data_IF_371809057455
#
_entry.id   IF_371809057455
#
_cell.length_a   1.000
_cell.length_b   1.000
_cell.length_c   1.000
_cell.angle_alpha   90.00
_cell.angle_beta   90.00
_cell.angle_gamma   90.00
#
_symmetry.space_group_name_H-M   'P 1'
#
loop_
_entity.id
_entity.type
_entity.pdbx_description
1 polymer ?
#
# COMPACT_ATOMS: atom_id res chain seq x y z
N UNK A 1 -18.14 8.69 -58.87
CA UNK A 1 -18.78 7.49 -57.49
C UNK A 1 -18.48 6.00 -57.22
N UNK A 2 -16.97 6.05 -57.09
CA UNK A 2 -16.30 5.18 -56.46
C UNK A 2 -16.78 4.93 -55.06
N UNK A 3 -17.70 3.71 -54.55
CA UNK A 3 -17.88 3.02 -53.46
C UNK A 3 -16.53 2.71 -52.37
N UNK A 4 -16.91 3.58 -51.27
CA UNK A 4 -15.72 2.80 -49.80
C UNK A 4 -16.07 1.45 -50.34
N UNK A 5 -15.39 0.66 -50.66
CA UNK A 5 -14.62 -0.72 -50.34
C UNK A 5 -14.26 -0.75 -48.54
N UNK A 6 -15.11 -1.36 -47.62
CA UNK A 6 -15.15 -1.74 -46.46
C UNK A 6 -13.37 -2.14 -46.41
N UNK A 7 -12.51 -1.84 -46.02
CA UNK A 7 -11.03 -2.34 -45.81
C UNK A 7 -11.76 -3.03 -44.79
N UNK A 8 -11.90 -4.25 -44.66
CA UNK A 8 -11.78 -4.98 -43.49
C UNK A 8 -9.52 -5.17 -43.06
N UNK A 9 -9.54 -4.08 -42.27
CA UNK A 9 -7.96 -3.88 -41.98
C UNK A 9 -6.88 -4.93 -41.70
N UNK A 10 -7.23 -5.90 -40.43
CA UNK A 10 -6.82 -6.96 -40.06
C UNK A 10 -7.59 -7.71 -39.71
N UNK A 11 -7.38 -9.10 -39.95
CA UNK A 11 -7.76 -10.40 -38.56
C UNK A 11 -7.24 -10.00 -37.38
N UNK A 12 -8.88 -10.25 -36.71
CA UNK A 12 -8.72 -10.11 -34.81
C UNK A 12 -9.22 -11.06 -34.22
N UNK A 13 -8.60 -11.56 -33.18
CA UNK A 13 -9.12 -12.85 -32.39
C UNK A 13 -8.97 -12.70 -31.09
N UNK A 14 -10.33 -13.57 -30.41
CA UNK A 14 -10.40 -13.03 -28.94
C UNK A 14 -10.07 -14.53 -28.59
N UNK A 15 -10.17 -14.31 -26.97
CA UNK A 15 -10.51 -15.93 -26.37
C UNK A 15 -10.67 -16.97 -26.41
N UNK A 16 -11.91 -16.70 -27.01
CA UNK A 16 -12.94 -18.08 -27.24
C UNK A 16 -12.39 -18.54 -28.73
N UNK A 17 -11.14 -17.87 -29.47
CA UNK A 17 -11.02 -17.92 -31.10
C UNK A 17 -9.53 -18.87 -30.89
N UNK A 18 -9.25 -19.47 -29.77
CA UNK A 18 -7.84 -19.74 -29.58
C UNK A 18 -7.56 -21.01 -28.42
N UNK A 19 -6.81 -21.51 -28.88
CA UNK A 19 -6.01 -22.68 -27.16
C UNK A 19 -4.98 -22.68 -27.04
N UNK A 20 -4.45 -22.96 -26.11
CA UNK A 20 -3.32 -23.41 -25.70
C UNK A 20 -2.72 -24.75 -26.04
N UNK A 21 -2.11 -24.78 -26.70
CA UNK A 21 -1.30 -26.23 -27.45
C UNK A 21 0.08 -26.70 -26.43
N UNK A 22 -0.63 -27.79 -25.65
CA UNK A 22 0.26 -28.32 -24.56
C UNK A 22 1.77 -28.92 -24.98
N UNK A 23 2.84 -28.87 -24.01
CA UNK A 23 3.97 -28.78 -24.09
C UNK A 23 4.53 -29.71 -23.37
N UNK A 24 5.74 -30.50 -23.26
CA UNK A 24 6.53 -31.34 -22.72
C UNK A 24 7.06 -30.27 -21.74
N UNK A 25 6.73 -30.35 -19.99
CA UNK A 25 6.86 -29.78 -19.24
C UNK A 25 7.89 -30.53 -18.19
N UNK A 26 9.11 -30.33 -17.73
CA UNK A 26 9.75 -30.95 -16.89
C UNK A 26 9.17 -30.36 -15.53
N UNK A 27 8.34 -29.38 -14.89
CA UNK A 27 7.91 -29.34 -13.44
C UNK A 27 6.99 -30.32 -12.76
N UNK A 28 8.01 -31.05 -11.65
CA UNK A 28 7.55 -31.66 -10.96
C UNK A 28 5.97 -32.00 -10.07
N UNK A 29 6.21 -30.12 -9.87
CA UNK A 29 4.64 -30.07 -8.75
C UNK A 29 4.52 -28.60 -9.03
N UNK A 30 2.99 -28.64 -9.16
CA UNK A 30 2.35 -27.11 -9.29
C UNK A 30 2.86 -26.16 -8.37
N UNK A 31 3.42 -26.13 -7.30
CA UNK A 31 4.22 -25.28 -6.50
C UNK A 31 5.64 -24.76 -6.71
N UNK A 32 6.11 -25.25 -7.87
CA UNK A 32 7.39 -25.42 -8.43
C UNK A 32 7.38 -23.68 -9.77
N UNK A 33 5.92 -23.73 -10.12
CA UNK A 33 5.55 -22.71 -11.10
C UNK A 33 5.53 -21.46 -10.47
N UNK A 34 6.24 -20.50 -11.06
CA UNK A 34 6.47 -18.86 -10.48
C UNK A 34 5.48 -18.65 -11.43
N UNK A 35 4.74 -17.60 -10.41
CA UNK A 35 3.74 -16.83 -11.39
C UNK A 35 3.67 -15.07 -11.12
N UNK A 36 5.52 -14.89 -10.87
CA UNK A 36 5.36 -13.43 -10.30
C UNK A 36 5.57 -13.04 -11.60
N UNK A 37 5.45 -11.33 -11.55
CA UNK A 37 5.47 -10.90 -12.64
C UNK A 37 5.87 -9.19 -12.41
N UNK A 38 6.32 -8.22 -13.72
CA UNK A 38 7.36 -7.18 -13.34
C UNK A 38 6.19 -6.39 -14.29
N UNK A 39 5.08 -5.52 -13.50
CA UNK A 39 4.27 -4.50 -13.63
C UNK A 39 4.63 -3.69 -14.36
N UNK A 40 6.07 -2.54 -13.69
CA UNK A 40 6.30 -1.36 -13.87
C UNK A 40 7.84 -1.54 -13.77
N UNK A 41 9.02 -0.83 -14.12
CA UNK A 41 10.04 -0.96 -13.76
C UNK A 41 10.89 -1.30 -12.34
N UNK A 42 9.66 -0.94 -11.22
CA UNK A 42 10.32 -0.80 -9.82
C UNK A 42 8.84 -2.01 -9.55
N UNK A 43 7.70 -1.59 -9.68
CA UNK A 43 6.88 -2.75 -9.36
C UNK A 43 6.89 -4.27 -9.75
N UNK A 44 6.93 -5.07 -8.73
CA UNK A 44 6.99 -6.64 -8.82
C UNK A 44 5.86 -7.56 -8.25
N UNK A 45 4.89 -8.15 -9.34
CA UNK A 45 3.98 -8.66 -8.31
C UNK A 45 4.33 -10.49 -7.79
N UNK A 46 3.76 -10.95 -7.29
CA UNK A 46 3.65 -12.64 -6.98
C UNK A 46 3.01 -12.97 -7.65
N UNK A 47 1.91 -12.68 -8.29
CA UNK A 47 0.36 -12.96 -8.57
C UNK A 47 0.46 -11.80 -9.98
N UNK A 48 0.00 -12.22 -11.17
CA UNK A 48 0.01 -11.49 -12.41
C UNK A 48 -2.13 -10.62 -12.36
N UNK A 49 -2.16 -10.32 -10.85
CA UNK A 49 -3.85 -10.16 -11.15
C UNK A 49 -3.61 -8.52 -10.38
N UNK A 50 -4.40 -7.44 -11.14
CA UNK A 50 -4.74 -6.08 -10.96
C UNK A 50 -5.98 -5.89 -10.66
N UNK A 51 -6.87 -5.43 -9.71
CA UNK A 51 -8.30 -4.85 -9.50
C UNK A 51 -8.38 -3.66 -10.58
N UNK A 52 -9.55 -3.74 -10.91
CA UNK A 52 -9.47 -2.60 -12.18
C UNK A 52 -10.68 -1.34 -11.29
N UNK A 53 -9.93 -0.36 -12.03
CA UNK A 53 -10.15 1.11 -11.05
C UNK A 53 -11.62 1.07 -11.43
N UNK A 54 -12.59 0.60 -10.80
CA UNK A 54 -13.94 1.17 -11.10
C UNK A 54 -14.32 1.52 -9.39
N UNK A 55 -15.61 2.29 -9.45
CA UNK A 55 -16.58 2.33 -8.54
C UNK A 55 -17.11 1.88 -7.54
N UNK A 56 -17.55 0.46 -8.21
CA UNK A 56 -18.20 -1.06 -7.81
C UNK A 56 -17.02 -2.10 -7.18
N UNK A 57 -16.14 -1.83 -8.02
CA UNK A 57 -14.28 -2.92 -7.96
C UNK A 57 -13.93 -2.24 -6.78
N UNK A 58 -12.99 -1.47 -6.71
CA UNK A 58 -11.77 -1.01 -5.93
C UNK A 58 -11.43 0.16 -5.03
N UNK A 59 -12.28 0.09 -3.97
CA UNK A 59 -11.76 0.76 -2.92
C UNK A 59 -11.08 0.56 -2.00
N UNK A 60 -10.30 0.96 -0.46
CA UNK A 60 -9.30 0.07 0.31
C UNK A 60 -9.26 -1.59 0.42
N UNK A 61 -10.49 -1.52 0.85
CA UNK A 61 -10.75 -2.82 1.36
C UNK A 61 -10.04 -3.68 0.25
N UNK A 62 -10.79 -3.56 -0.99
CA UNK A 62 -10.17 -4.43 -2.31
C UNK A 62 -8.71 -4.39 -2.56
N UNK A 63 -8.33 -3.88 -2.36
CA UNK A 63 -7.13 -2.98 -2.98
C UNK A 63 -6.19 -3.48 -1.78
N UNK A 64 -6.54 -3.20 -0.54
CA UNK A 64 -5.39 -4.02 0.37
C UNK A 64 -6.16 -5.83 0.20
N UNK A 65 -6.70 -6.42 0.09
CA UNK A 65 -6.68 -8.12 -0.18
C UNK A 65 -6.03 -8.29 -1.62
N UNK A 66 -6.17 -7.32 -2.20
CA UNK A 66 -5.12 -7.64 -4.02
C UNK A 66 -3.84 -7.67 -3.54
N UNK A 67 -3.07 -6.34 -2.97
CA UNK A 67 -2.01 -6.48 -2.30
C UNK A 67 -1.18 -7.29 -1.38
N UNK A 68 -2.35 -7.91 -0.35
CA UNK A 68 -1.65 -9.03 0.30
C UNK A 68 -1.96 -10.43 -0.32
N UNK A 69 -2.76 -10.60 -1.20
CA UNK A 69 -2.52 -11.66 -2.16
C UNK A 69 -1.61 -11.95 -3.23
N UNK A 70 -1.10 -10.62 -3.20
CA UNK A 70 0.46 -10.17 -4.13
C UNK A 70 0.23 -9.91 -5.60
N UNK A 71 -0.96 -9.30 -5.47
CA UNK A 71 -1.26 -8.18 -6.79
C UNK A 71 -0.83 -7.03 -6.40
N UNK A 72 -2.23 -6.26 -6.88
CA UNK A 72 -2.31 -4.78 -6.71
C UNK A 72 -4.10 -4.32 -6.99
N UNK A 73 -4.35 -3.74 -5.89
CA UNK A 73 -5.62 -2.84 -6.42
C UNK A 73 -5.38 -1.72 -6.97
N UNK A 74 -5.77 -0.83 -7.68
CA UNK A 74 -6.02 0.48 -8.18
C UNK A 74 -7.23 0.95 -7.56
N UNK A 75 -7.57 2.14 -6.96
CA UNK A 75 -8.38 3.14 -6.28
C UNK A 75 -9.38 3.59 -7.92
N UNK A 76 -10.13 3.42 -7.80
CA UNK A 76 -10.94 4.14 -8.92
C UNK A 76 -10.69 6.04 -8.31
N UNK A 77 -11.03 7.11 -9.83
CA UNK A 77 -11.45 8.37 -9.35
C UNK A 77 -12.78 9.10 -9.13
N UNK A 78 -13.58 7.94 -9.05
CA UNK A 78 -15.15 8.87 -8.84
C UNK A 78 -15.45 9.33 -7.33
N UNK A 79 -14.47 10.31 -7.25
CA UNK A 79 -14.39 10.64 -5.53
C UNK A 79 -13.79 12.10 -5.31
N UNK A 80 -14.34 13.04 -4.77
CA UNK A 80 -12.99 14.08 -4.50
C UNK A 80 -11.69 13.50 -4.25
N UNK A 81 -10.73 14.05 -4.02
CA UNK A 81 -9.68 14.04 -4.08
C UNK A 81 -8.67 13.65 -2.75
N UNK A 82 -9.61 15.04 -1.71
CA UNK A 82 -9.57 14.05 -0.17
C UNK A 82 -9.88 12.43 -0.19
N UNK A 83 -11.03 12.23 -0.59
CA UNK A 83 -11.80 10.84 -0.16
C UNK A 83 -10.79 10.00 -1.16
N UNK A 84 -10.17 10.06 -2.52
CA UNK A 84 -9.15 9.25 -2.62
C UNK A 84 -7.83 8.87 -1.95
N UNK A 85 -7.95 10.11 -1.47
CA UNK A 85 -6.24 10.13 -0.60
C UNK A 85 -6.37 9.43 0.74
N UNK A 86 -7.93 9.57 1.56
CA UNK A 86 -8.13 9.20 2.55
C UNK A 86 -8.22 7.20 2.43
N UNK A 87 -8.63 6.97 1.03
CA UNK A 87 -8.62 5.60 0.65
C UNK A 87 -6.84 4.77 0.14
N UNK A 88 -5.82 6.16 -0.14
CA UNK A 88 -4.99 5.04 -0.31
C UNK A 88 -4.18 4.94 1.29
N UNK A 89 -4.17 6.34 2.07
CA UNK A 89 -4.21 6.32 3.68
C UNK A 89 -4.30 4.93 4.22
N UNK A 90 -5.46 4.84 3.53
CA UNK A 90 -6.11 3.81 4.91
C UNK A 90 -5.48 2.60 4.22
N UNK A 91 -5.27 2.18 3.00
CA UNK A 91 -4.58 0.60 2.74
C UNK A 91 -2.96 1.23 3.37
N UNK A 92 -1.92 2.26 3.01
CA UNK A 92 -0.61 2.29 3.39
C UNK A 92 -0.83 2.09 5.03
N UNK A 93 -1.34 2.30 5.61
CA UNK A 93 -1.67 1.90 7.67
C UNK A 93 -2.20 0.52 7.23
N UNK A 94 -3.10 -0.03 7.19
CA UNK A 94 -3.71 -1.47 7.35
C UNK A 94 -2.35 -2.67 7.49
N UNK A 95 -1.41 -2.10 7.07
CA UNK A 95 0.06 -2.95 7.51
C UNK A 95 1.20 -2.33 6.86
N UNK A 96 2.09 -1.85 8.42
CA UNK A 96 3.46 -1.75 8.17
C UNK A 96 3.78 -2.38 9.16
N UNK A 97 5.27 -2.87 8.49
CA UNK A 97 5.98 -3.68 9.96
C UNK A 97 6.86 -3.34 10.90
N UNK A 98 7.30 -1.34 10.67
CA UNK A 98 7.62 -0.74 11.61
C UNK A 98 6.40 0.53 11.53
N UNK A 99 6.13 0.92 12.69
CA UNK A 99 4.80 1.91 12.92
C UNK A 99 5.94 3.20 13.45
N UNK A 100 6.56 3.91 12.44
CA UNK A 100 7.74 4.77 12.74
C UNK A 100 7.29 6.33 14.17
N UNK A 101 5.98 6.33 13.87
CA UNK A 101 5.25 6.96 14.74
C UNK A 101 4.28 6.80 15.52
N UNK A 102 4.39 6.42 16.56
CA UNK A 102 3.50 5.44 17.49
C UNK A 102 2.74 7.02 17.95
N UNK A 103 1.44 6.42 18.04
CA UNK A 103 1.02 7.67 19.45
C UNK A 103 1.65 7.23 21.27
N UNK A 104 2.18 8.20 21.28
CA UNK A 104 2.73 8.86 22.35
C UNK A 104 2.03 9.72 23.27
N UNK A 105 2.36 9.37 24.86
CA UNK A 105 1.79 10.25 25.71
C UNK A 105 2.94 10.92 26.34
N UNK A 106 2.54 11.81 27.68
CA UNK A 106 3.22 12.12 28.65
C UNK A 106 2.91 11.21 29.85
N UNK A 107 4.52 11.09 30.79
CA UNK A 107 3.75 10.05 32.41
C UNK A 107 3.11 10.92 33.07
N UNK A 108 2.68 12.11 33.16
CA UNK A 108 2.32 12.98 34.01
C UNK A 108 0.25 12.94 33.97
N UNK A 109 0.33 13.14 32.68
CA UNK A 109 -1.60 12.76 32.07
C UNK A 109 -2.06 11.65 32.88
N UNK A 110 -3.49 11.99 33.47
CA UNK A 110 -3.95 11.48 34.23
C UNK A 110 -4.45 9.70 33.30
N UNK A 111 -5.07 8.47 34.23
CA UNK A 111 -5.54 7.61 33.11
C UNK A 111 -6.43 7.78 32.42
N UNK A 112 -7.56 8.35 32.74
CA UNK A 112 -8.44 8.90 31.85
C UNK A 112 -8.19 9.59 30.78
N UNK A 113 -7.71 10.92 30.62
CA UNK A 113 -7.08 10.90 29.22
C UNK A 113 -6.02 9.98 28.58
N UNK A 114 -5.26 9.03 29.07
CA UNK A 114 -4.80 8.36 28.12
C UNK A 114 -5.69 7.60 27.58
N UNK A 115 -7.18 7.11 28.54
CA UNK A 115 -7.98 6.39 27.84
C UNK A 115 -8.81 6.79 26.94
N UNK A 116 -9.47 7.86 27.36
CA UNK A 116 -9.78 8.37 25.78
C UNK A 116 -9.09 8.70 24.45
N UNK A 117 -7.32 8.99 24.68
CA UNK A 117 -6.80 8.58 23.42
C UNK A 117 -6.52 6.74 23.26
N UNK A 118 -6.79 5.99 24.24
CA UNK A 118 -6.74 4.55 23.39
C UNK A 118 -7.48 4.42 23.09
N UNK A 119 -9.22 4.68 23.40
CA UNK A 119 -10.35 4.83 22.75
C UNK A 119 -10.52 5.05 21.07
N UNK A 120 -10.02 6.17 21.23
CA UNK A 120 -9.82 7.23 20.53
C UNK A 120 -9.09 7.02 18.84
N UNK A 121 -8.26 5.72 19.33
CA UNK A 121 -7.16 5.59 18.46
C UNK A 121 -7.29 3.96 18.17
N UNK A 122 -8.11 3.26 19.08
CA UNK A 122 -8.13 1.88 19.33
C UNK A 122 -7.30 0.89 19.15
N UNK A 123 -5.90 1.73 20.06
CA UNK A 123 -4.63 1.38 20.44
C UNK A 123 -4.13 1.81 21.73
N UNK A 124 -2.88 0.76 22.02
CA UNK A 124 -2.32 1.00 23.16
C UNK A 124 -1.15 2.26 23.24
N UNK A 125 -0.81 3.09 23.92
CA UNK A 125 0.09 3.87 23.85
C UNK A 125 1.48 3.68 24.51
N UNK A 126 2.51 4.39 24.04
CA UNK A 126 3.91 3.93 24.39
C UNK A 126 4.09 5.83 25.59
N UNK A 127 4.57 5.39 26.64
CA UNK A 127 4.80 6.85 27.56
C UNK A 127 6.41 7.29 27.53
N UNK A 128 6.18 8.33 27.68
CA UNK A 128 7.86 8.70 26.91
C UNK A 128 7.71 11.15 27.61
N UNK A 129 9.18 10.98 27.66
CA UNK A 129 9.23 12.27 28.30
C UNK A 129 9.78 13.31 27.65
N UNK A 130 9.70 14.18 27.40
CA UNK A 130 9.93 15.80 26.60
C UNK A 130 10.76 15.58 26.02
N UNK A 131 12.26 14.53 25.80
CA UNK A 131 13.07 14.17 25.05
C UNK A 131 12.43 13.22 24.09
N UNK A 132 11.50 12.14 24.13
CA UNK A 132 11.12 11.14 23.50
C UNK A 132 12.06 10.30 24.13
N UNK A 133 12.46 9.94 25.35
CA UNK A 133 13.19 8.97 25.87
C UNK A 133 11.70 7.96 26.21
N UNK A 134 11.93 6.74 25.93
CA UNK A 134 10.78 6.11 25.98
C UNK A 134 10.63 5.43 27.74
N UNK A 135 9.80 6.20 28.38
CA UNK A 135 9.74 5.34 29.99
C UNK A 135 8.90 4.34 30.21
N UNK A 136 7.64 3.36 29.43
CA UNK A 136 6.91 2.85 29.04
C UNK A 136 6.00 2.32 28.52
N UNK A 137 4.98 1.06 28.80
CA UNK A 137 3.90 1.29 27.57
C UNK A 137 2.34 1.43 28.96
N UNK A 138 1.83 1.68 28.17
CA UNK A 138 -0.09 1.40 28.85
C UNK A 138 -0.84 0.85 27.88
N UNK A 139 -1.32 -0.24 28.45
CA UNK A 139 -2.17 -0.82 27.53
C UNK A 139 -3.44 -0.80 28.37
N UNK A 140 -4.34 -1.75 27.59
CA UNK A 140 -5.60 -1.65 27.66
C UNK A 140 -6.07 -3.03 29.07
N UNK A 141 -4.95 -4.03 29.18
CA UNK A 141 -5.05 -4.66 30.24
C UNK A 141 -4.82 -4.14 31.38
N UNK A 142 -3.64 -3.11 31.29
CA UNK A 142 -3.24 -2.57 32.70
C UNK A 142 -4.44 -1.33 33.05
N UNK A 143 -5.31 -1.03 32.42
CA UNK A 143 -6.37 -0.14 32.56
C UNK A 143 -7.91 -1.18 33.36
N UNK A 144 -7.93 -2.49 32.94
CA UNK A 144 -8.82 -3.10 32.87
C UNK A 144 -9.77 -3.18 34.46
N UNK A 145 -8.65 -3.29 35.30
CA UNK A 145 -9.22 -3.76 36.75
C UNK A 145 -9.22 -2.05 37.54
N UNK A 146 -8.22 -0.88 36.60
CA UNK A 146 -8.27 0.18 37.52
C UNK A 146 -9.60 0.87 38.01
N UNK A 147 -9.65 1.33 39.62
CA UNK A 147 -10.61 2.19 40.08
C UNK A 147 -10.23 3.42 40.02
N UNK A 148 -9.13 3.95 40.23
CA UNK A 148 -8.41 5.15 40.42
C UNK A 148 -8.39 6.11 38.86
N UNK A 149 -8.73 6.87 38.12
CA UNK A 149 -8.56 7.10 37.03
C UNK A 149 -7.94 8.71 36.98
N UNK A 150 -7.66 9.20 37.99
CA UNK A 150 -7.10 10.47 38.23
C UNK A 150 -5.57 10.42 38.80
N UNK A 151 -4.94 9.48 38.92
CA UNK A 151 -4.05 9.15 39.13
C UNK A 151 -3.35 8.96 37.67
N UNK A 152 -1.89 9.46 37.57
CA UNK A 152 -0.81 9.86 36.73
C UNK A 152 -0.60 8.43 35.95
N UNK A 153 -0.06 8.27 34.63
CA UNK A 153 -0.06 7.12 33.55
C UNK A 153 1.27 6.07 34.12
N UNK A 154 2.49 7.32 34.62
CA UNK A 154 3.48 6.36 35.16
C UNK A 154 3.26 6.09 36.39
N UNK A 155 2.02 5.28 37.06
CA UNK A 155 2.01 4.58 38.30
C UNK A 155 1.03 3.17 37.63
N UNK A 156 0.35 3.50 36.33
CA UNK A 156 0.46 2.02 35.54
C UNK A 156 0.46 1.59 34.88
N UNK A 157 1.38 2.05 33.91
CA UNK A 157 2.26 1.65 33.16
C UNK A 157 3.00 1.06 33.31
N UNK A 158 3.56 -0.41 32.17
CA UNK A 158 4.32 -0.90 32.60
C UNK A 158 6.19 -0.29 32.00
N UNK A 159 7.25 -0.84 33.37
CA UNK A 159 8.55 0.20 33.48
C UNK A 159 9.50 -0.53 33.32
N UNK A 160 10.53 0.19 33.66
CA UNK A 160 12.04 -0.50 33.96
C UNK A 160 12.13 -1.95 32.88
N UNK A 161 13.20 -2.81 34.20
CA UNK A 161 13.38 -4.32 33.28
C UNK A 161 12.38 -5.17 32.89
N UNK A 162 10.86 -4.76 32.52
CA UNK A 162 9.80 -5.39 32.41
C UNK A 162 9.20 -4.91 30.97
N UNK A 163 10.11 -3.68 30.91
CA UNK A 163 9.92 -3.25 29.09
C UNK A 163 10.92 -3.82 28.09
N UNK A 164 10.61 -4.42 27.48
CA UNK A 164 11.37 -5.31 26.32
C UNK A 164 11.04 -4.21 24.93
N UNK A 165 12.25 -3.94 24.67
CA UNK A 165 12.50 -3.45 23.26
C UNK A 165 13.45 -3.82 22.26
N UNK A 166 13.10 -3.36 21.15
CA UNK A 166 14.23 -3.79 19.76
C UNK A 166 14.99 -2.36 19.36
N UNK A 167 16.17 -2.74 18.83
CA UNK A 167 16.75 -1.66 18.70
C UNK A 167 16.10 -1.41 16.87
N UNK A 168 16.34 -0.18 16.02
CA UNK A 168 15.89 0.32 15.23
C UNK A 168 15.92 -1.04 13.56
N UNK A 169 17.31 -1.59 13.55
CA UNK A 169 17.93 -2.25 12.93
C UNK A 169 17.68 -3.96 12.98
N UNK A 170 16.65 -4.19 13.76
CA UNK A 170 15.99 -5.02 14.29
C UNK A 170 15.45 -6.42 12.88
N UNK A 171 15.77 -7.49 12.90
CA UNK A 171 14.95 -8.47 11.84
C UNK A 171 14.12 -8.79 12.30
N UNK A 172 13.31 -9.22 11.48
CA UNK A 172 11.51 -9.48 11.49
C UNK A 172 11.80 -11.06 12.40
N UNK A 173 12.56 -11.95 12.25
CA UNK A 173 13.21 -12.82 12.81
C UNK A 173 13.29 -12.95 14.53
N UNK A 174 14.12 -11.77 14.82
CA UNK A 174 14.66 -11.56 16.37
C UNK A 174 13.12 -10.30 16.99
N UNK A 175 12.39 -9.86 16.09
CA UNK A 175 11.13 -9.34 16.45
C UNK A 175 9.92 -10.00 16.83
N UNK A 176 10.31 -11.43 16.05
CA UNK A 176 9.10 -12.53 16.60
C UNK A 176 9.69 -13.03 17.49
N UNK A 177 10.63 -13.68 17.82
CA UNK A 177 11.01 -14.00 18.82
C UNK A 177 10.99 -13.44 20.02
N UNK A 178 11.51 -12.13 20.12
CA UNK A 178 11.28 -10.98 21.20
C UNK A 178 9.80 -10.89 21.70
N UNK A 179 8.97 -10.88 20.50
CA UNK A 179 7.50 -10.99 20.99
C UNK A 179 7.05 -12.41 21.69
N UNK A 180 7.68 -13.73 21.32
CA UNK A 180 6.87 -14.54 21.64
C UNK A 180 7.64 -14.89 23.23
N UNK A 181 8.56 -14.97 23.02
CA UNK A 181 9.70 -15.35 24.08
C UNK A 181 8.95 -14.53 25.47
N UNK A 182 8.81 -13.23 25.31
CA UNK A 182 8.18 -12.33 26.44
C UNK A 182 6.52 -12.20 26.34
N UNK A 183 5.95 -12.85 25.32
CA UNK A 183 4.83 -13.37 25.63
C UNK A 183 3.97 -11.79 26.02
N UNK A 184 4.59 -10.39 24.75
CA UNK A 184 4.13 -9.35 24.55
C UNK A 184 3.61 -8.96 23.18
N UNK A 185 2.47 -8.22 23.06
CA UNK A 185 2.16 -7.78 21.42
C UNK A 185 2.38 -6.53 20.72
N UNK A 186 2.98 -5.56 21.84
CA UNK A 186 4.07 -4.52 21.25
C UNK A 186 5.67 -4.87 21.60
N UNK A 187 6.38 -4.39 20.79
CA UNK A 187 7.91 -4.70 20.71
C UNK A 187 8.34 -2.83 20.53
N UNK A 188 8.35 -2.13 21.09
CA UNK A 188 8.88 -0.49 20.88
C UNK A 188 10.25 -1.09 20.61
N UNK A 189 10.23 0.60 19.49
CA UNK A 189 11.88 -0.07 18.93
C UNK A 189 12.82 1.31 19.60
N UNK A 190 13.61 1.17 19.90
CA UNK A 190 14.30 2.76 20.71
C UNK A 190 16.11 2.71 20.42
N UNK A 191 16.40 4.02 19.75
CA UNK A 191 17.82 4.14 19.47
C UNK A 191 18.82 3.24 20.55
N UNK A 192 20.65 4.35 20.30
CA UNK A 192 21.25 4.24 21.33
C UNK A 192 20.98 4.75 22.26
N UNK A 193 20.54 6.35 22.33
CA UNK A 193 19.79 6.88 23.68
C UNK A 193 18.61 6.69 24.23
N UNK A 194 17.78 5.29 23.84
CA UNK A 194 16.49 4.96 24.66
C UNK A 194 15.58 6.15 24.28
N UNK A 195 15.37 6.74 23.04
CA UNK A 195 14.93 7.61 22.04
C UNK A 195 13.80 6.69 21.22
N UNK A 196 12.44 6.88 21.44
CA UNK A 196 11.20 5.93 20.84
C UNK A 196 11.58 6.40 19.25
N UNK A 197 12.04 5.33 18.24
CA UNK A 197 11.77 5.37 16.91
C UNK A 197 11.01 4.78 16.52
N UNK A 198 10.19 3.77 16.95
CA UNK A 198 9.35 2.80 16.22
C UNK A 198 8.78 2.16 17.31
N UNK A 199 7.51 1.05 16.67
CA UNK A 199 6.51 0.12 17.21
C UNK A 199 6.56 -1.24 15.70
N UNK A 200 6.40 -2.33 16.93
CA UNK A 200 6.57 -3.51 16.08
C UNK A 200 5.23 -4.37 16.88
N UNK A 201 4.07 -4.60 16.33
CA UNK A 201 3.17 -5.64 16.68
C UNK A 201 2.87 -7.05 16.07
N UNK A 202 3.08 -7.88 17.26
CA UNK A 202 2.43 -8.73 16.78
C UNK A 202 1.59 -9.05 16.16
N UNK A 203 0.19 -8.41 15.51
CA UNK A 203 -0.62 -8.60 14.54
C UNK A 203 -0.32 -8.25 13.03
N UNK A 204 1.14 -6.87 13.16
CA UNK A 204 1.69 -6.92 11.84
C UNK A 204 2.31 -8.33 11.64
N UNK A 205 3.21 -8.57 12.56
CA UNK A 205 4.00 -10.20 12.11
C UNK A 205 3.27 -11.14 11.52
N UNK A 206 1.65 -11.44 12.29
CA UNK A 206 1.02 -12.23 12.45
C UNK A 206 0.21 -12.23 10.56
N UNK A 207 0.06 -10.80 10.15
CA UNK A 207 -0.16 -10.39 8.72
C UNK A 207 0.67 -10.90 7.59
N UNK A 208 2.17 -10.87 8.35
CA UNK A 208 3.13 -11.26 7.14
C UNK A 208 3.17 -12.64 6.92
N UNK A 209 2.88 -13.23 7.89
CA UNK A 209 3.10 -14.96 8.10
C UNK A 209 1.80 -15.44 7.05
N UNK A 210 0.96 -14.80 7.45
CA UNK A 210 -0.51 -14.99 6.80
C UNK A 210 -0.13 -14.70 5.10
N UNK A 211 0.21 -13.55 4.69
CA UNK A 211 0.39 -13.26 3.63
C UNK A 211 1.77 -12.82 3.24
N UNK A 212 2.66 -14.26 3.00
CA UNK A 212 4.14 -14.44 2.37
C UNK A 212 4.28 -13.62 1.35
N UNK A 213 3.34 -13.70 0.37
CA UNK A 213 3.47 -13.09 -1.01
C UNK A 213 2.59 -11.96 -1.57
N UNK A 214 2.37 -10.71 -0.33
CA UNK A 214 2.07 -9.65 -0.27
C UNK A 214 2.76 -8.35 -0.80
N UNK A 215 1.98 -7.85 -1.74
CA UNK A 215 2.62 -6.64 -2.72
C UNK A 215 3.40 -5.58 -1.68
N UNK A 216 4.27 -4.99 -0.96
CA UNK A 216 4.45 -4.74 -0.16
C UNK A 216 6.08 -3.87 -0.63
N UNK A 217 5.69 -2.50 -0.35
CA UNK A 217 6.55 -1.27 -0.44
C UNK A 217 8.18 -1.61 0.37
N UNK A 218 9.01 -0.83 -0.04
CA UNK A 218 10.21 -0.68 0.54
C UNK A 218 10.37 -0.30 2.09
N UNK A 219 9.17 -0.16 2.80
CA UNK A 219 8.76 0.83 4.27
C UNK A 219 8.11 -0.97 4.65
N UNK A 220 7.37 -2.37 4.02
CA UNK A 220 7.22 -3.25 4.54
C UNK A 220 5.14 -3.13 4.57
N UNK A 221 4.76 -1.97 3.51
CA UNK A 221 3.62 -0.98 3.70
C UNK A 221 2.86 -2.05 2.45
N UNK A 222 1.59 -2.51 2.17
CA UNK A 222 0.61 -2.99 0.95
C UNK A 222 1.39 -1.63 0.14
N UNK A 223 1.08 -2.45 -1.11
CA UNK A 223 1.89 -1.37 -2.27
C UNK A 223 -0.29 -1.07 -2.72
N UNK A 224 -0.17 0.22 -3.40
CA UNK A 224 -1.73 0.61 -3.82
C UNK A 224 -1.36 1.92 -4.89
N UNK A 225 -2.37 1.41 -6.14
CA UNK A 225 -2.22 1.79 -7.01
C UNK A 225 -3.23 3.39 -6.85
N UNK A 226 -3.74 4.33 -7.86
CA UNK A 226 -4.86 5.29 -8.02
C UNK A 226 -4.93 5.96 -8.99
N UNK A 227 -5.90 5.43 -9.35
CA UNK A 227 -6.48 6.44 -11.12
C UNK A 227 -6.29 8.17 -11.34
N UNK A 228 -6.04 8.93 -11.96
CA UNK A 228 -6.31 10.01 -12.51
C UNK A 228 -6.88 10.26 -13.94
N UNK A 229 -7.70 11.35 -13.57
CA UNK A 229 -8.04 11.81 -14.99
C UNK A 229 -6.96 12.45 -16.10
N UNK A 230 -7.61 12.87 -17.07
CA UNK A 230 -6.69 13.79 -18.40
C UNK A 230 -7.45 15.34 -18.53
N UNK A 231 -8.25 15.19 -17.47
CA UNK A 231 -9.18 16.97 -17.49
C UNK A 231 -8.17 17.96 -16.21
N UNK A 232 -8.62 19.20 -16.71
CA UNK A 232 -8.24 20.20 -15.46
C UNK A 232 -8.36 19.43 -13.69
N UNK A 233 -7.01 19.68 -13.28
CA UNK A 233 -7.48 18.82 -11.71
C UNK A 233 -6.49 18.00 -11.96
N UNK A 234 -5.87 17.52 -12.98
CA UNK A 234 -5.05 16.11 -13.05
C UNK A 234 -3.94 15.98 -12.16
N UNK A 235 -2.98 16.98 -12.20
CA UNK A 235 -1.98 17.45 -11.42
C UNK A 235 -2.56 17.35 -10.13
N UNK A 236 -3.00 18.48 -9.60
CA UNK A 236 -3.42 18.40 -8.26
C UNK A 236 -3.50 17.19 -7.62
N UNK A 237 -4.74 16.75 -8.18
CA UNK A 237 -4.57 15.32 -7.88
C UNK A 237 -3.36 14.69 -7.80
N UNK A 238 -2.85 14.48 -8.61
CA UNK A 238 -1.65 13.49 -8.81
C UNK A 238 -0.71 13.83 -7.97
N UNK A 239 -0.62 15.17 -7.20
CA UNK A 239 0.48 15.90 -6.15
C UNK A 239 -0.02 15.18 -4.64
N UNK A 240 -1.36 15.73 -4.47
CA UNK A 240 -2.34 15.11 -3.57
C UNK A 240 -2.02 13.60 -2.69
N UNK A 241 -1.86 12.37 -4.36
CA UNK A 241 -1.63 10.84 -3.97
C UNK A 241 -0.51 10.55 -4.09
N UNK A 242 0.43 11.48 -4.67
CA UNK A 242 2.03 11.20 -4.31
C UNK A 242 2.48 11.73 -2.43
N UNK A 243 2.27 12.72 -2.65
CA UNK A 243 2.16 13.09 -1.09
C UNK A 243 1.37 12.16 0.23
N UNK A 244 0.39 11.76 -0.39
CA UNK A 244 -0.16 9.88 0.51
C UNK A 244 0.32 9.25 0.43
N UNK A 245 1.55 8.80 0.00
CA UNK A 245 2.45 7.96 -0.83
C UNK A 245 1.98 6.91 -1.56
N UNK A 246 0.97 7.12 -2.89
CA UNK A 246 0.73 6.10 -3.69
C UNK A 246 1.45 5.47 -4.54
N UNK A 247 1.48 4.11 -5.05
CA UNK A 247 2.62 3.32 -5.32
C UNK A 247 2.89 3.56 -6.98
N UNK A 248 1.81 3.78 -7.65
CA UNK A 248 1.73 3.98 -8.91
C UNK A 248 0.51 4.94 -9.03
N UNK A 249 0.83 5.67 -10.14
CA UNK A 249 -0.80 6.25 -10.59
C UNK A 249 -0.96 5.81 -11.95
N UNK A 250 -2.49 5.59 -12.19
CA UNK A 250 -3.29 5.32 -13.67
C UNK A 250 -3.95 6.36 -14.19
N UNK A 251 -2.94 6.91 -15.37
CA UNK A 251 -3.79 7.41 -15.99
C UNK A 251 -4.47 6.87 -17.08
N UNK A 252 -5.77 7.09 -17.24
CA UNK A 252 -7.16 6.30 -17.72
C UNK A 252 -8.23 7.14 -18.22
N UNK A 253 -8.58 6.28 -19.61
CA UNK A 253 -9.20 7.20 -20.29
C UNK A 253 -9.36 6.12 -21.29
N UNK A 254 -10.41 6.54 -22.05
CA UNK A 254 -11.46 5.16 -23.12
C UNK A 254 -10.34 5.25 -24.24
N UNK A 255 -9.47 6.42 -24.60
CA UNK A 255 -9.02 6.32 -26.09
C UNK A 255 -7.54 7.13 -25.36
N UNK A 256 -6.62 6.16 -24.98
CA UNK A 256 -5.77 6.37 -24.57
C UNK A 256 -4.47 6.82 -25.71
N UNK A 257 -4.46 6.43 -27.27
CA UNK A 257 -3.59 7.20 -28.16
C UNK A 257 -4.40 9.07 -28.33
N UNK A 258 -4.56 9.65 -27.38
CA UNK A 258 -5.04 10.99 -27.89
C UNK A 258 -4.04 12.08 -27.21
N UNK A 259 -3.49 13.12 -27.86
CA UNK A 259 -2.38 13.92 -27.50
C UNK A 259 -2.81 14.52 -26.12
N UNK A 260 -4.36 14.38 -25.61
CA UNK A 260 -4.59 14.72 -23.86
C UNK A 260 -3.78 13.60 -23.03
N UNK A 261 -3.95 12.57 -23.37
CA UNK A 261 -3.22 11.47 -22.63
C UNK A 261 -2.08 11.63 -22.59
N UNK A 262 -1.68 12.40 -23.64
CA UNK A 262 0.09 11.73 -23.64
C UNK A 262 0.94 13.28 -23.14
N UNK A 263 0.21 14.31 -23.46
CA UNK A 263 0.53 15.51 -22.56
C UNK A 263 0.13 14.93 -21.10
N UNK A 264 -0.56 14.90 -20.90
CA UNK A 264 -0.94 14.12 -18.96
C UNK A 264 0.11 13.46 -18.93
N UNK A 265 0.64 12.29 -19.68
CA UNK A 265 1.84 11.23 -19.15
C UNK A 265 3.08 12.06 -19.21
N UNK A 266 3.48 12.86 -20.32
CA UNK A 266 4.41 14.03 -19.65
C UNK A 266 4.72 15.01 -18.87
N UNK A 267 3.14 15.62 -18.29
CA UNK A 267 3.29 16.49 -17.39
C UNK A 267 3.39 15.67 -15.60
N UNK A 268 2.82 14.83 -16.11
CA UNK A 268 3.00 13.81 -14.49
C UNK A 268 4.19 13.71 -14.21
N UNK A 269 5.36 13.00 -15.50
CA UNK A 269 6.83 12.52 -15.58
C UNK A 269 7.47 13.31 -15.40
N UNK A 270 7.18 14.54 -15.55
CA UNK A 270 8.17 16.42 -15.97
C UNK A 270 7.94 16.64 -14.55
N UNK A 271 6.78 16.57 -13.99
CA UNK A 271 6.60 17.28 -12.22
C UNK A 271 7.16 15.96 -11.47
N UNK A 272 6.80 14.81 -11.66
CA UNK A 272 7.11 14.19 -10.66
C UNK A 272 7.99 12.70 -11.67
N UNK A 273 8.97 13.01 -11.42
CA UNK A 273 10.43 11.69 -12.35
C UNK A 273 10.15 10.75 -11.81
N UNK A 274 10.11 10.32 -10.46
CA UNK A 274 10.39 9.34 -9.66
C UNK A 274 8.93 8.56 -9.90
N UNK A 275 7.62 8.71 -9.68
CA UNK A 275 6.42 8.16 -9.82
C UNK A 275 6.12 7.21 -10.61
N UNK A 276 5.89 6.00 -10.62
CA UNK A 276 5.59 5.20 -11.81
C UNK A 276 4.29 5.34 -12.63
N UNK A 277 3.87 5.29 -13.63
CA UNK A 277 2.29 5.82 -14.58
C UNK A 277 2.24 4.61 -15.21
N UNK A 278 1.49 3.79 -15.13
CA UNK A 278 0.50 2.98 -16.24
C UNK A 278 -0.13 4.42 -16.83
N UNK A 279 -0.33 3.92 -18.06
CA UNK A 279 -1.11 4.77 -19.26
C UNK A 279 -1.94 3.84 -19.93
N UNK A 280 -3.07 4.64 -20.64
CA UNK A 280 -4.24 3.67 -21.54
C UNK A 280 -5.53 4.51 -21.42
N UNK A 281 -6.19 3.95 -22.52
CA UNK A 281 -6.03 2.26 -22.88
C UNK A 281 -5.81 2.30 -24.46
N UNK A 282 -4.90 1.14 -25.03
CA UNK A 282 -4.49 1.31 -26.29
C UNK A 282 -4.61 0.12 -26.88
N UNK A 283 -4.83 0.23 -27.93
CA UNK A 283 -5.22 -1.37 -28.50
C UNK A 283 -4.65 -1.58 -29.75
N UNK A 284 -3.15 -0.76 -30.14
CA UNK A 284 -2.20 -0.69 -31.16
C UNK A 284 -0.80 -0.59 -30.64
N UNK A 285 0.21 -1.10 -31.88
CA UNK A 285 1.63 -1.11 -31.47
C UNK A 285 1.98 0.42 -31.14
N UNK A 286 1.37 1.44 -32.39
CA UNK A 286 1.71 2.44 -31.89
C UNK A 286 0.98 3.46 -30.86
N UNK A 287 0.10 3.25 -30.58
CA UNK A 287 -0.53 3.79 -29.38
C UNK A 287 0.37 3.28 -28.02
N UNK A 288 1.01 1.98 -28.16
CA UNK A 288 1.73 1.14 -26.71
C UNK A 288 2.92 2.59 -26.86
N UNK A 289 3.83 2.22 -28.37
CA UNK A 289 5.34 3.15 -28.00
C UNK A 289 5.40 4.49 -27.84
N UNK A 290 4.35 5.60 -28.19
CA UNK A 290 3.27 6.98 -27.88
C UNK A 290 3.21 7.25 -26.36
N UNK A 291 2.57 5.83 -25.96
CA UNK A 291 2.61 6.15 -24.50
C UNK A 291 4.13 5.98 -23.82
N UNK A 292 4.67 4.94 -24.35
CA UNK A 292 5.78 4.46 -23.63
C UNK A 292 6.99 5.88 -23.73
N UNK A 293 6.81 6.56 -25.21
CA UNK A 293 8.06 7.79 -25.44
C UNK A 293 7.30 8.86 -24.22
N UNK A 294 6.19 8.81 -24.30
CA UNK A 294 5.92 9.95 -23.55
C UNK A 294 5.82 10.02 -21.74
N UNK A 295 6.41 8.77 -21.64
CA UNK A 295 6.96 8.32 -20.13
C UNK A 295 6.36 7.26 -19.36
N UNK A 296 5.47 6.78 -19.91
CA UNK A 296 4.76 5.76 -19.35
C UNK A 296 5.48 4.52 -18.59
N UNK A 297 5.35 3.88 -17.88
CA UNK A 297 5.73 2.80 -16.98
C UNK A 297 5.92 1.35 -17.48
N UNK A 298 4.49 1.50 -18.25
CA UNK A 298 3.57 0.41 -18.13
C UNK A 298 2.40 0.69 -18.99
N UNK A 299 1.91 0.29 -20.33
CA UNK A 299 0.81 0.25 -20.79
C UNK A 299 -0.51 -0.37 -20.74
N UNK A 300 -1.41 0.07 -20.28
CA UNK A 300 -2.90 -0.76 -20.42
C UNK A 300 -3.13 -0.34 -21.79
N UNK A 301 -3.40 -2.38 -22.19
CA UNK A 301 -4.14 -2.65 -23.58
C UNK A 301 -5.82 -2.95 -23.47
N UNK A 302 -6.74 -2.25 -24.28
CA UNK A 302 -7.92 -3.47 -24.32
C UNK A 302 -8.79 -2.27 -24.12
N UNK A 303 -10.02 -1.99 -25.62
CA UNK A 303 -10.48 -0.86 -26.12
C UNK A 303 -12.05 -1.48 -26.71
N UNK A 304 -12.72 -1.16 -25.82
CA UNK A 304 -14.05 -2.14 -26.04
C UNK A 304 -14.15 -3.73 -25.53
N UNK A 305 -13.14 -4.70 -25.10
CA UNK A 305 -13.62 -5.77 -24.84
C UNK A 305 -13.96 -6.10 -23.48
N UNK A 306 -14.35 -4.76 -22.57
CA UNK A 306 -14.88 -4.97 -21.28
C UNK A 306 -15.93 -4.81 -21.22
#
# INVERSE_FOLDING_TARGET
>A
MEGRMSRILEEGLTFDDVLLVPQRSGIASRKDVDTSTQLTPKIKLAIPIISANMDTVTEYQTAAAMAQQGGLGIIHRFMSVDQQVGQVMKVKRLEGLIIKNPYTIGPHITLAEAREIMDRYGTSVLVVNRHRKLLGILTFRDLRFERDFKKPVSQAMTKGKKLVTGNPAITIERAEALLHKHRIEKLPLVDRQGRLVGLITSKDLIKRIKFPTATKDRQGRLMVGAAIGVKEGFLERAEALIEAEVDVLVVDIAHGHSELAIETVKAVKKRFPKTEVIAGNVATAEGVRDLQTAGADAVKVGVGPG
#
